data_IF_622754285443
#
_entry.id   IF_622754285443
#
_cell.length_a   1.000
_cell.length_b   1.000
_cell.length_c   1.000
_cell.angle_alpha   90.00
_cell.angle_beta   90.00
_cell.angle_gamma   90.00
#
_symmetry.space_group_name_H-M   'P 1'
#
loop_
_entity.id
_entity.type
_entity.pdbx_description
1 polymer ?
#
# COMPACT_ATOMS: atom_id res chain seq x y z
N UNK A 1 16.94 28.67 33.72
CA UNK A 1 17.08 28.08 34.81
C UNK A 1 17.81 26.95 34.51
N UNK A 2 19.34 27.19 35.28
CA UNK A 2 20.22 25.85 35.02
C UNK A 2 19.40 24.46 35.52
N UNK A 3 19.53 23.82 34.93
CA UNK A 3 18.77 22.20 35.86
C UNK A 3 20.13 21.44 35.37
N UNK A 4 21.00 21.18 36.09
CA UNK A 4 22.38 20.53 36.03
C UNK A 4 22.63 19.33 35.69
N UNK A 5 23.30 18.97 34.50
CA UNK A 5 23.28 17.43 34.19
C UNK A 5 23.46 16.56 35.57
N UNK A 6 24.43 16.80 36.26
CA UNK A 6 24.83 15.80 37.87
C UNK A 6 23.51 15.23 37.91
N UNK A 7 22.18 15.27 37.91
CA UNK A 7 21.02 14.70 38.76
C UNK A 7 20.29 13.73 38.13
N UNK A 8 20.70 13.89 37.21
CA UNK A 8 20.78 12.87 35.96
C UNK A 8 21.41 11.60 35.76
N UNK A 9 22.35 11.71 36.46
CA UNK A 9 23.48 10.73 36.17
C UNK A 9 23.57 9.26 37.88
N UNK A 10 22.96 9.64 38.21
CA UNK A 10 22.59 9.35 39.94
C UNK A 10 21.49 7.90 39.61
N UNK A 11 20.39 8.41 38.65
CA UNK A 11 19.36 7.09 38.34
C UNK A 11 19.52 6.11 37.01
N UNK A 12 20.80 6.41 35.99
CA UNK A 12 21.34 5.49 35.06
C UNK A 12 21.94 4.34 35.77
N UNK A 13 22.40 4.34 37.14
CA UNK A 13 23.41 3.12 37.26
C UNK A 13 22.87 2.02 37.54
N UNK A 14 21.36 1.74 37.68
CA UNK A 14 21.13 0.35 37.65
C UNK A 14 20.46 0.01 36.93
N UNK A 15 20.48 -0.19 35.62
CA UNK A 15 19.76 -0.94 34.43
C UNK A 15 21.02 -1.53 33.42
N UNK A 16 22.20 -1.88 33.55
CA UNK A 16 23.45 -2.15 32.89
C UNK A 16 23.56 -3.79 33.15
N UNK A 17 23.20 -4.40 34.16
CA UNK A 17 23.46 -6.15 34.26
C UNK A 17 22.34 -7.01 33.71
N UNK A 18 22.54 -7.27 31.98
CA UNK A 18 22.05 -7.85 31.30
C UNK A 18 21.85 -7.73 29.85
N UNK A 19 22.64 -8.02 28.85
CA UNK A 19 22.12 -8.50 27.42
C UNK A 19 23.85 -8.77 27.16
N UNK A 20 24.26 -10.08 26.57
CA UNK A 20 24.83 -10.36 25.76
C UNK A 20 24.53 -11.78 24.81
N UNK A 21 25.05 -11.54 23.55
CA UNK A 21 24.72 -12.41 22.76
C UNK A 21 23.89 -12.33 21.10
N UNK A 22 24.29 -11.94 20.02
CA UNK A 22 24.64 -12.33 19.01
C UNK A 22 25.53 -11.17 17.87
N UNK A 23 26.12 -12.26 17.01
CA UNK A 23 27.23 -12.04 16.43
C UNK A 23 27.23 -11.23 14.90
N UNK A 24 25.96 -10.55 14.52
CA UNK A 24 26.11 -9.88 12.90
C UNK A 24 25.81 -8.79 13.06
N UNK A 25 25.43 -7.89 14.18
CA UNK A 25 24.66 -7.06 14.52
C UNK A 25 25.74 -6.48 14.89
N UNK A 26 27.01 -6.82 15.52
CA UNK A 26 27.94 -6.26 16.14
C UNK A 26 28.99 -5.63 15.32
N UNK A 27 28.92 -6.06 14.23
CA UNK A 27 30.00 -5.47 13.33
C UNK A 27 29.59 -4.33 12.73
N UNK A 28 27.45 -4.73 12.30
CA UNK A 28 27.19 -3.02 11.48
C UNK A 28 27.38 -1.90 12.66
N UNK A 29 27.00 -2.30 14.02
CA UNK A 29 26.98 -1.33 15.21
C UNK A 29 28.65 -0.94 15.51
N UNK A 30 29.59 -1.84 15.17
CA UNK A 30 31.46 -1.14 15.19
C UNK A 30 31.29 -0.36 13.78
N UNK A 31 30.71 -0.56 12.78
CA UNK A 31 31.72 0.51 11.44
C UNK A 31 30.74 1.83 11.71
N UNK A 32 29.34 1.55 11.65
CA UNK A 32 28.26 3.03 12.19
C UNK A 32 29.08 4.08 13.66
N UNK A 33 29.77 2.68 14.68
CA UNK A 33 30.14 3.30 15.71
C UNK A 33 31.34 4.27 15.77
N UNK A 34 31.83 3.79 14.71
CA UNK A 34 33.50 4.45 14.05
C UNK A 34 33.04 5.92 13.04
N UNK A 35 32.32 5.65 12.54
CA UNK A 35 31.48 6.78 11.57
C UNK A 35 31.13 7.82 12.70
N UNK A 36 30.44 7.37 13.72
CA UNK A 36 29.61 8.00 14.29
C UNK A 36 30.59 9.34 15.65
N UNK A 37 31.12 8.58 15.49
CA UNK A 37 32.44 9.11 16.69
C UNK A 37 33.29 10.27 15.75
N UNK A 38 33.51 9.64 14.37
CA UNK A 38 34.35 10.60 13.80
C UNK A 38 33.78 11.62 13.24
N UNK A 39 32.09 11.79 13.19
CA UNK A 39 31.19 13.08 12.97
C UNK A 39 31.27 13.62 13.86
N UNK A 40 31.03 13.16 15.35
CA UNK A 40 30.93 13.82 16.46
C UNK A 40 32.06 14.68 16.99
N UNK A 41 33.16 13.84 16.09
CA UNK A 41 35.30 14.59 16.82
C UNK A 41 35.50 15.53 15.74
N UNK A 42 34.74 15.31 14.51
CA UNK A 42 34.60 16.32 13.82
C UNK A 42 34.13 18.36 13.89
N UNK A 43 32.82 17.78 14.60
CA UNK A 43 32.02 18.78 14.75
C UNK A 43 31.84 19.46 15.80
N UNK A 44 32.81 18.89 17.65
CA UNK A 44 33.28 19.08 18.18
C UNK A 44 34.61 20.10 18.13
N UNK A 45 35.82 19.60 17.53
CA UNK A 45 36.51 20.46 16.98
C UNK A 45 36.23 21.65 16.24
N UNK A 46 35.18 21.57 15.33
CA UNK A 46 34.61 22.48 14.35
C UNK A 46 34.19 23.95 15.47
N UNK A 47 33.30 23.56 16.52
CA UNK A 47 32.56 24.23 17.34
C UNK A 47 33.70 24.77 18.71
N UNK A 48 34.90 24.43 18.27
CA UNK A 48 36.24 24.97 19.31
C UNK A 48 36.01 24.30 21.06
N UNK A 49 35.21 23.37 21.20
CA UNK A 49 35.03 22.61 22.49
C UNK A 49 36.60 21.68 22.87
N UNK A 50 36.99 21.40 22.11
CA UNK A 50 38.22 20.30 22.03
C UNK A 50 39.51 20.84 21.99
N UNK A 51 40.60 20.92 22.46
CA UNK A 51 41.85 21.15 23.08
C UNK A 51 42.27 19.85 23.59
N UNK A 52 43.01 18.93 23.25
CA UNK A 52 43.98 18.03 23.67
C UNK A 52 43.29 16.45 23.64
N UNK A 53 44.02 15.80 23.07
CA UNK A 53 44.03 14.55 23.50
C UNK A 53 43.70 13.59 24.83
N UNK A 54 42.52 13.70 25.38
CA UNK A 54 42.18 12.74 26.45
C UNK A 54 40.84 11.35 25.91
N UNK A 55 41.24 10.58 25.70
CA UNK A 55 40.40 9.39 25.20
C UNK A 55 39.79 9.22 26.79
N UNK A 56 39.30 9.72 27.50
CA UNK A 56 38.38 9.17 28.70
C UNK A 56 37.45 8.74 28.70
N UNK A 57 36.86 7.80 29.57
CA UNK A 57 36.09 6.47 29.49
C UNK A 57 34.36 7.29 29.79
N UNK A 58 34.78 8.58 29.92
CA UNK A 58 33.16 9.39 29.83
C UNK A 58 32.83 9.77 29.00
N UNK A 59 33.40 9.67 28.02
CA UNK A 59 33.02 10.43 26.91
C UNK A 59 32.89 9.43 26.06
N UNK A 60 33.39 8.07 26.10
CA UNK A 60 32.80 6.83 25.40
C UNK A 60 31.26 6.02 26.25
N UNK A 61 31.24 6.41 27.13
CA UNK A 61 30.20 5.92 28.17
C UNK A 61 28.71 7.23 27.70
N UNK A 62 29.29 8.27 27.52
CA UNK A 62 28.21 9.42 27.10
C UNK A 62 27.48 8.94 25.57
N UNK A 63 28.61 8.57 24.46
CA UNK A 63 28.33 8.36 23.04
C UNK A 63 27.79 7.06 23.46
N UNK A 64 27.95 5.85 24.39
CA UNK A 64 27.51 4.55 24.08
C UNK A 64 26.12 5.19 24.65
N UNK A 65 25.52 5.69 25.77
CA UNK A 65 24.30 5.78 26.45
C UNK A 65 23.30 7.14 25.03
N UNK A 66 23.80 8.13 24.17
CA UNK A 66 23.21 8.51 23.27
C UNK A 66 23.00 7.71 22.29
N UNK A 67 23.95 6.85 21.97
CA UNK A 67 23.59 5.62 21.13
C UNK A 67 22.28 4.64 21.58
N UNK A 68 22.57 3.97 22.60
CA UNK A 68 21.81 3.28 23.17
C UNK A 68 19.94 4.22 23.30
N UNK A 69 20.02 5.58 24.05
CA UNK A 69 18.92 5.87 23.60
C UNK A 69 18.04 6.35 22.42
N UNK A 70 19.35 7.02 21.33
CA UNK A 70 18.50 6.43 20.44
C UNK A 70 18.76 5.38 19.53
N UNK A 71 19.21 4.59 19.73
CA UNK A 71 18.56 2.90 19.18
C UNK A 71 16.84 2.53 20.08
N UNK A 72 16.83 2.70 21.28
CA UNK A 72 15.69 2.14 21.88
C UNK A 72 14.71 3.30 21.07
N UNK A 73 14.91 4.63 20.92
CA UNK A 73 13.85 5.71 20.53
C UNK A 73 13.52 5.06 18.82
N UNK A 74 14.60 4.42 18.19
CA UNK A 74 14.15 4.11 16.66
C UNK A 74 12.95 2.76 16.88
N UNK A 75 13.80 1.63 18.22
CA UNK A 75 12.94 0.96 18.29
C UNK A 75 11.35 0.83 18.45
N UNK A 76 11.58 2.04 19.59
CA UNK A 76 10.14 2.15 19.82
C UNK A 76 8.80 2.96 19.21
N UNK A 77 10.04 3.78 18.40
CA UNK A 77 9.41 4.30 16.80
C UNK A 77 8.71 3.39 15.93
N UNK A 78 9.72 2.43 15.57
CA UNK A 78 9.51 1.93 14.82
C UNK A 78 8.00 0.57 15.20
N UNK A 79 8.40 0.27 16.52
CA UNK A 79 7.28 -0.89 17.20
C UNK A 79 5.79 -0.05 17.35
N UNK A 80 5.90 1.46 17.23
CA UNK A 80 4.48 2.06 17.35
C UNK A 80 4.08 2.08 16.23
N UNK A 81 5.24 2.15 15.08
CA UNK A 81 4.42 2.40 13.73
C UNK A 81 3.84 1.48 12.93
N UNK A 82 4.71 0.56 13.64
CA UNK A 82 4.21 -1.17 13.04
C UNK A 82 2.82 -1.61 13.58
N UNK A 83 2.87 -1.56 15.34
CA UNK A 83 1.29 -1.80 16.06
C UNK A 83 0.78 -1.24 15.59
N UNK A 84 0.31 0.19 15.28
CA UNK A 84 -1.03 0.53 14.34
C UNK A 84 -1.25 0.18 13.21
N UNK A 85 -0.53 0.07 12.26
CA UNK A 85 -0.20 -0.30 10.67
C UNK A 85 -0.95 -1.80 10.57
N UNK A 86 -0.22 -2.41 11.76
CA UNK A 86 -0.95 -3.72 11.80
C UNK A 86 -2.58 -3.37 11.97
N UNK A 87 -3.13 -2.97 13.14
CA UNK A 87 -4.59 -3.79 13.35
C UNK A 87 -5.51 -2.10 11.97
N UNK A 88 -4.79 -0.94 11.75
CA UNK A 88 -5.34 -0.58 10.40
C UNK A 88 -5.75 -1.72 9.22
N UNK A 89 -4.68 -2.23 8.71
CA UNK A 89 -4.62 -2.77 7.38
C UNK A 89 -4.80 -3.98 7.68
N UNK A 90 -4.94 -5.14 8.87
CA UNK A 90 -5.75 -5.75 9.08
C UNK A 90 -7.04 -5.83 9.31
N UNK A 91 -7.70 -4.71 9.46
CA UNK A 91 -9.52 -4.44 9.76
C UNK A 91 -9.78 -3.94 8.37
N UNK A 92 -8.73 -3.58 7.51
CA UNK A 92 -9.20 -3.27 5.80
C UNK A 92 -9.36 -4.88 4.97
N UNK A 93 -8.61 -5.80 5.13
CA UNK A 93 -8.20 -7.08 5.09
C UNK A 93 -9.47 -7.91 5.09
N UNK A 94 -9.64 -8.05 6.63
CA UNK A 94 -10.72 -9.14 7.06
C UNK A 94 -12.34 -8.61 6.05
N UNK A 95 -12.58 -7.30 5.52
CA UNK A 95 -13.73 -7.17 4.95
C UNK A 95 -13.32 -7.75 3.65
N UNK A 96 -12.06 -7.90 3.05
CA UNK A 96 -11.90 -7.69 1.47
C UNK A 96 -12.97 -9.39 1.09
N UNK A 97 -12.53 -10.36 1.29
CA UNK A 97 -13.42 -11.39 0.90
C UNK A 97 -14.94 -11.10 0.72
N UNK A 98 -15.46 -10.88 1.63
CA UNK A 98 -16.95 -11.04 1.98
C UNK A 98 -17.96 -9.42 1.23
N UNK A 99 -17.45 -8.59 0.83
CA UNK A 99 -17.79 -7.63 0.77
C UNK A 99 -18.97 -7.85 -0.50
N UNK A 100 -18.74 -8.40 -1.76
CA UNK A 100 -19.78 -9.18 -2.59
C UNK A 100 -20.97 -9.78 -1.77
N UNK A 101 -20.23 -11.09 -1.01
CA UNK A 101 -21.15 -11.70 -0.70
C UNK A 101 -22.55 -11.33 0.26
N UNK A 102 -21.73 -10.59 1.07
CA UNK A 102 -22.75 -9.90 1.98
C UNK A 102 -24.13 -9.18 1.35
N UNK A 103 -23.57 -8.49 0.25
CA UNK A 103 -24.90 -7.22 -0.73
C UNK A 103 -25.54 -8.64 -1.61
N UNK A 104 -24.65 -9.75 -1.72
CA UNK A 104 -25.86 -11.08 -2.33
C UNK A 104 -26.78 -11.58 -1.30
N UNK A 105 -26.28 -11.46 -0.21
CA UNK A 105 -26.91 -12.18 0.92
C UNK A 105 -28.23 -11.52 1.39
N UNK A 106 -27.84 -9.93 1.67
CA UNK A 106 -29.49 -8.97 1.40
C UNK A 106 -30.13 -9.25 0.03
N UNK A 107 -29.55 -9.84 -0.49
CA UNK A 107 -30.68 -10.07 -1.86
C UNK A 107 -30.70 -9.05 -3.12
N UNK A 108 -29.85 -7.97 -2.70
CA UNK A 108 -29.13 -7.07 -4.26
C UNK A 108 -29.34 -7.89 -5.33
N UNK A 109 -29.70 -7.18 -6.68
CA UNK A 109 -29.15 -7.55 -7.62
C UNK A 109 -27.67 -7.13 -7.87
N UNK A 110 -27.12 -7.94 -9.14
CA UNK A 110 -25.84 -7.83 -9.63
C UNK A 110 -25.51 -6.03 -9.92
N UNK A 111 -26.44 -5.60 -10.39
CA UNK A 111 -26.09 -3.98 -10.89
C UNK A 111 -26.49 -3.26 -9.52
N UNK A 112 -27.23 -3.43 -9.03
CA UNK A 112 -27.21 -2.43 -7.51
C UNK A 112 -26.04 -2.53 -6.97
N UNK A 113 -25.13 -3.79 -6.77
CA UNK A 113 -23.64 -4.46 -6.23
C UNK A 113 -22.85 -3.69 -6.82
N UNK A 114 -22.79 -3.72 -7.93
CA UNK A 114 -22.17 -2.67 -9.21
C UNK A 114 -22.03 -1.13 -8.66
N UNK A 115 -23.09 -0.47 -8.60
CA UNK A 115 -23.44 0.96 -8.52
C UNK A 115 -22.63 1.08 -7.16
N UNK A 116 -23.29 0.46 -5.89
CA UNK A 116 -22.02 0.16 -5.06
C UNK A 116 -20.90 0.41 -4.71
N UNK A 117 -20.24 -0.56 -5.40
CA UNK A 117 -19.10 -0.55 -5.44
C UNK A 117 -18.49 0.79 -6.38
N UNK A 118 -18.70 0.96 -7.50
CA UNK A 118 -18.44 2.53 -8.49
C UNK A 118 -19.16 3.49 -7.17
N UNK A 119 -19.46 3.71 -6.22
CA UNK A 119 -19.76 5.05 -5.03
C UNK A 119 -18.34 5.08 -4.50
N UNK A 120 -18.07 3.95 -4.33
CA UNK A 120 -16.74 3.52 -3.24
C UNK A 120 -15.58 3.88 -4.25
N UNK A 121 -15.59 3.66 -5.45
CA UNK A 121 -14.38 3.82 -6.14
C UNK A 121 -13.91 5.49 -6.89
N UNK A 122 -15.89 5.82 -6.93
CA UNK A 122 -15.69 7.15 -7.36
C UNK A 122 -15.86 8.28 -5.68
N UNK A 123 -16.27 7.88 -4.79
CA UNK A 123 -15.37 8.47 -3.76
C UNK A 123 -13.83 8.65 -3.35
N UNK A 124 -13.34 7.36 -3.69
CA UNK A 124 -12.05 7.22 -3.42
C UNK A 124 -11.04 8.26 -4.46
N UNK A 125 -11.61 8.50 -5.77
CA UNK A 125 -10.60 9.35 -6.68
C UNK A 125 -11.13 10.52 -6.40
N UNK A 126 -12.70 11.04 -5.88
CA UNK A 126 -12.81 12.24 -5.90
C UNK A 126 -11.84 13.16 -4.49
N UNK A 127 -12.20 12.49 -3.05
CA UNK A 127 -11.44 12.73 -2.39
C UNK A 127 -10.23 12.29 -2.20
N UNK A 128 -9.49 11.63 -2.89
CA UNK A 128 -7.83 11.33 -3.09
C UNK A 128 -6.99 12.03 -3.51
N UNK A 129 -7.23 12.84 -4.46
CA UNK A 129 -6.47 14.45 -4.78
C UNK A 129 -6.65 15.12 -3.94
N UNK A 130 -7.30 15.17 -2.89
CA UNK A 130 -7.54 16.64 -1.91
C UNK A 130 -6.91 15.49 -0.81
N UNK A 131 -7.11 14.92 -0.24
CA UNK A 131 -7.03 14.25 0.98
C UNK A 131 -5.45 14.34 1.48
N UNK A 132 -3.86 14.23 0.77
CA UNK A 132 -2.91 14.94 0.94
C UNK A 132 -2.75 16.34 1.53
N UNK A 133 -3.67 17.11 0.82
CA UNK A 133 -3.68 18.60 1.59
C UNK A 133 -4.65 18.84 2.33
N UNK A 134 -5.80 18.08 2.52
CA UNK A 134 -6.68 18.59 3.55
C UNK A 134 -5.61 18.18 4.69
N UNK A 135 -5.14 16.73 4.76
CA UNK A 135 -4.20 16.26 5.92
C UNK A 135 -3.11 17.22 6.43
N UNK A 136 -2.29 17.86 5.20
CA UNK A 136 -1.54 19.12 5.65
C UNK A 136 -1.70 20.11 6.42
N UNK A 137 -2.63 20.30 6.12
CA UNK A 137 -3.79 21.84 6.40
C UNK A 137 -4.44 21.45 7.70
N UNK A 138 -5.08 20.69 8.06
CA UNK A 138 -6.10 19.83 8.86
C UNK A 138 -5.04 19.17 10.25
N UNK A 139 -3.80 18.58 9.73
CA UNK A 139 -3.24 17.84 10.67
C UNK A 139 -3.09 16.39 10.30
N UNK A 140 -2.25 15.42 10.31
CA UNK A 140 -2.05 14.13 9.25
C UNK A 140 -2.34 13.18 10.72
N UNK A 141 -1.95 13.56 11.92
CA UNK A 141 -2.71 12.77 13.39
C UNK A 141 -4.26 12.97 12.99
N UNK A 142 -4.83 14.18 12.83
CA UNK A 142 -6.28 14.09 13.20
C UNK A 142 -6.86 13.32 11.91
N UNK A 143 -6.33 13.15 10.75
CA UNK A 143 -7.02 12.72 9.24
C UNK A 143 -6.63 11.17 9.27
N UNK A 144 -5.83 10.65 9.98
CA UNK A 144 -5.47 9.16 10.25
C UNK A 144 -6.52 9.13 11.61
N UNK A 145 -7.17 9.37 12.26
CA UNK A 145 -8.17 9.48 13.42
C UNK A 145 -9.35 9.87 12.76
N UNK A 146 -9.87 10.47 12.03
CA UNK A 146 -10.95 10.38 11.15
C UNK A 146 -11.25 9.00 10.12
N UNK A 147 -10.05 8.60 9.53
CA UNK A 147 -10.46 7.39 9.31
C UNK A 147 -10.14 6.50 9.88
N UNK A 148 -10.24 6.33 11.09
CA UNK A 148 -10.47 5.42 11.73
C UNK A 148 -11.92 5.25 12.10
N UNK A 149 -12.49 6.40 12.18
CA UNK A 149 -13.96 6.95 12.29
C UNK A 149 -14.79 6.40 11.62
N UNK A 150 -14.70 7.25 10.24
CA UNK A 150 -15.49 7.08 9.33
C UNK A 150 -15.90 5.46 8.58
N UNK A 151 -14.32 4.81 8.83
CA UNK A 151 -13.86 3.00 8.46
C UNK A 151 -14.65 2.67 9.34
N UNK A 152 -15.06 2.89 10.59
CA UNK A 152 -15.95 2.16 11.61
C UNK A 152 -17.26 2.73 11.75
N UNK A 153 -17.58 3.35 10.93
CA UNK A 153 -19.08 3.67 10.59
C UNK A 153 -19.26 3.15 9.36
N UNK A 154 -18.25 3.42 8.22
CA UNK A 154 -18.85 2.30 6.96
C UNK A 154 -19.07 0.81 7.22
N UNK A 155 -17.89 0.16 8.40
CA UNK A 155 -18.77 -1.29 8.78
C UNK A 155 -19.51 -1.02 9.61
N UNK A 156 -19.99 -0.48 10.56
CA UNK A 156 -21.68 -0.26 10.99
C UNK A 156 -22.60 -0.67 10.04
N UNK A 157 -21.90 0.48 9.22
CA UNK A 157 -23.35 0.35 8.58
C UNK A 157 -23.95 -0.34 7.25
N UNK A 158 -22.52 -1.63 7.54
CA UNK A 158 -23.15 -2.85 6.59
C UNK A 158 -23.88 -3.56 7.28
N UNK A 159 -24.21 -3.40 8.62
CA UNK A 159 -25.18 -4.07 9.32
C UNK A 159 -26.72 -3.92 9.02
N UNK A 160 -26.84 -3.02 8.92
CA UNK A 160 -28.42 -2.49 8.14
C UNK A 160 -28.68 -3.40 6.84
N UNK A 161 -29.51 -3.88 6.06
CA UNK A 161 -30.37 -4.41 5.21
C UNK A 161 -30.52 -2.88 4.34
N UNK A 162 -30.31 -1.91 4.23
CA UNK A 162 -30.99 -0.64 3.28
C UNK A 162 -30.09 -0.10 2.24
N UNK A 163 -30.37 -0.24 1.19
CA UNK A 163 -29.68 0.13 0.05
C UNK A 163 -28.70 1.60 0.45
N UNK A 164 -29.64 2.42 0.68
CA UNK A 164 -29.20 3.88 1.08
C UNK A 164 -27.98 4.68 1.98
N UNK A 165 -28.28 3.52 3.16
CA UNK A 165 -27.46 3.66 4.38
C UNK A 165 -26.11 3.00 3.80
N UNK A 166 -26.37 1.70 3.29
CA UNK A 166 -24.95 0.80 2.65
C UNK A 166 -24.57 1.98 1.23
N UNK A 167 -25.14 2.85 0.36
CA UNK A 167 -24.67 3.99 -0.46
C UNK A 167 -23.64 4.36 0.40
N UNK A 168 -24.46 5.23 1.40
CA UNK A 168 -23.39 6.42 2.23
C UNK A 168 -22.14 5.28 2.94
N UNK A 169 -22.58 4.36 3.14
CA UNK A 169 -21.16 3.48 4.18
C UNK A 169 -20.13 3.24 2.50
N UNK A 170 -20.60 2.99 1.57
CA UNK A 170 -19.54 2.97 0.14
C UNK A 170 -18.64 4.46 -0.03
N UNK A 171 -19.43 5.47 0.35
CA UNK A 171 -18.63 6.65 0.19
C UNK A 171 -17.65 6.66 1.19
N UNK A 172 -18.27 6.75 2.33
CA UNK A 172 -17.55 6.99 3.96
C UNK A 172 -16.28 5.81 3.59
N UNK A 173 -16.42 4.23 2.97
CA UNK A 173 -15.46 3.44 2.36
C UNK A 173 -14.32 4.13 2.06
N UNK A 174 -15.01 4.69 0.88
CA UNK A 174 -14.17 5.28 -0.15
C UNK A 174 -13.18 6.35 0.16
N UNK A 175 -14.03 7.25 1.32
CA UNK A 175 -13.45 8.48 1.75
C UNK A 175 -11.83 7.62 2.54
N UNK A 176 -11.87 7.12 3.60
CA UNK A 176 -11.09 6.30 4.24
C UNK A 176 -10.42 5.41 3.52
N UNK A 177 -10.90 4.81 2.37
CA UNK A 177 -9.33 4.38 1.46
C UNK A 177 -8.18 5.94 0.60
N UNK A 178 -8.62 6.74 0.48
CA UNK A 178 -7.88 7.66 0.15
C UNK A 178 -7.19 8.19 1.36
N UNK A 179 -7.52 8.29 2.69
CA UNK A 179 -6.87 8.60 3.72
C UNK A 179 -5.80 7.16 3.87
N UNK A 180 -5.70 6.10 4.39
CA UNK A 180 -5.35 5.33 4.59
C UNK A 180 -3.61 5.39 3.35
N UNK A 181 -4.17 5.25 2.23
CA UNK A 181 -2.74 5.49 1.36
C UNK A 181 -2.45 6.91 0.98
N UNK A 182 -2.62 7.66 1.95
CA UNK A 182 -2.10 9.06 1.54
C UNK A 182 -1.55 9.41 3.04
N UNK A 183 -2.42 9.66 3.72
CA UNK A 183 -1.55 10.35 5.08
C UNK A 183 -1.25 9.70 5.64
N UNK A 184 -1.28 8.12 6.16
CA UNK A 184 -0.33 7.54 7.03
C UNK A 184 1.26 7.62 6.61
N UNK A 185 1.58 7.32 4.94
CA UNK A 185 3.00 7.14 4.46
C UNK A 185 3.58 9.00 4.80
N UNK A 186 2.80 10.12 4.59
CA UNK A 186 3.07 11.30 4.74
C UNK A 186 3.34 11.61 6.22
N UNK A 187 2.49 11.14 7.22
CA UNK A 187 2.73 11.33 8.89
C UNK A 187 4.22 10.50 8.88
N UNK A 188 4.21 9.59 8.39
CA UNK A 188 5.62 8.77 8.81
C UNK A 188 6.94 9.53 8.40
N UNK A 189 7.03 9.70 6.97
CA UNK A 189 7.93 10.01 6.34
C UNK A 189 8.24 11.57 6.71
N UNK A 190 7.35 12.21 7.52
CA UNK A 190 7.51 13.85 8.06
C UNK A 190 8.30 13.53 9.77
N UNK A 191 7.94 12.61 10.23
CA UNK A 191 8.33 12.28 11.77
C UNK A 191 9.61 12.37 11.55
N UNK A 192 9.80 10.88 11.04
CA UNK A 192 11.39 10.43 10.60
C UNK A 192 12.33 11.61 10.05
N UNK A 193 12.14 12.54 9.38
CA UNK A 193 12.89 13.69 8.65
C UNK A 193 12.74 14.63 9.97
N UNK A 194 11.56 15.18 10.52
CA UNK A 194 11.84 16.16 10.73
C UNK A 194 12.00 16.04 12.29
N UNK A 195 11.39 15.12 12.98
CA UNK A 195 11.24 15.29 14.37
C UNK A 195 12.48 14.15 14.75
N UNK A 196 12.94 13.14 13.91
CA UNK A 196 13.99 12.32 14.79
C UNK A 196 15.35 12.18 13.76
N UNK A 197 14.93 13.21 12.47
CA UNK A 197 16.24 13.74 11.85
C UNK A 197 17.08 12.31 11.42
N UNK A 198 16.58 10.99 11.30
CA UNK A 198 16.89 10.17 10.72
C UNK A 198 17.37 9.89 8.83
N UNK A 199 18.40 9.09 9.19
CA UNK A 199 18.64 8.68 7.86
C UNK A 199 17.70 8.19 6.63
N UNK A 200 17.39 8.79 5.42
CA UNK A 200 16.44 9.00 4.60
C UNK A 200 16.42 7.41 4.19
N UNK A 201 17.26 6.68 4.16
CA UNK A 201 18.19 5.54 3.76
C UNK A 201 16.86 4.33 3.98
N UNK A 202 16.38 4.68 5.91
CA UNK A 202 15.76 3.83 6.32
C UNK A 202 14.31 3.86 6.19
N UNK A 203 13.62 4.66 5.51
CA UNK A 203 12.34 5.05 4.92
C UNK A 203 11.75 3.59 4.11
N UNK A 204 12.76 3.46 2.96
CA UNK A 204 12.80 2.74 2.17
C UNK A 204 12.61 0.96 2.59
N UNK A 205 14.00 1.01 3.73
CA UNK A 205 14.17 -0.20 4.42
C UNK A 205 12.70 -0.96 5.64
N UNK A 206 11.95 0.32 5.96
CA UNK A 206 10.59 0.51 6.73
C UNK A 206 9.75 0.08 5.82
N UNK A 207 9.01 0.70 4.56
CA UNK A 207 8.48 0.71 3.58
C UNK A 207 8.34 -0.76 3.22
N UNK A 208 9.33 -1.25 2.84
CA UNK A 208 9.69 -2.67 2.61
C UNK A 208 8.99 -3.97 3.82
N UNK A 209 9.37 -3.29 4.79
CA UNK A 209 9.33 -4.37 6.04
C UNK A 209 8.00 -4.01 5.76
N UNK A 210 7.40 -3.47 5.98
CA UNK A 210 5.68 -3.04 5.95
C UNK A 210 4.99 -3.63 4.53
N UNK A 211 5.52 -3.48 3.76
CA UNK A 211 4.74 -4.11 2.64
C UNK A 211 4.70 -5.99 2.54
N UNK A 212 5.50 -6.24 3.02
CA UNK A 212 5.46 -7.54 3.31
C UNK A 212 4.93 -8.29 4.92
N UNK A 213 5.00 -7.30 5.36
CA UNK A 213 3.99 -7.73 6.29
C UNK A 213 2.21 -7.18 6.40
N UNK A 214 1.90 -6.26 5.43
CA UNK A 214 0.77 -6.35 4.93
C UNK A 214 0.21 -7.33 3.79
N UNK A 215 1.47 -8.20 3.45
CA UNK A 215 1.10 -9.48 2.48
C UNK A 215 0.65 -10.14 3.78
N UNK A 216 1.24 -10.45 4.67
CA UNK A 216 0.83 -11.62 5.84
C UNK A 216 -0.26 -11.39 6.54
N UNK A 217 -0.59 -10.15 6.71
CA UNK A 217 -1.38 -9.82 7.74
C UNK A 217 -2.97 -10.01 6.47
N UNK A 218 -3.04 -9.66 4.97
CA UNK A 218 -4.45 -9.94 4.21
C UNK A 218 -4.31 -11.87 4.61
N UNK A 219 -3.79 -12.18 4.44
CA UNK A 219 -3.37 -14.04 4.30
C UNK A 219 -3.98 -14.40 5.61
N UNK A 220 -3.42 -13.73 7.25
CA UNK A 220 -4.17 -13.96 7.98
C UNK A 220 -6.10 -13.73 8.33
N UNK A 221 -5.92 -12.46 7.59
CA UNK A 221 -7.45 -11.34 7.96
C UNK A 221 -8.22 -12.85 6.97
N UNK A 222 -7.86 -13.29 5.82
CA UNK A 222 -8.49 -14.08 5.03
C UNK A 222 -9.12 -15.23 5.91
N UNK A 223 -8.39 -16.13 6.43
CA UNK A 223 -8.20 -17.39 7.11
C UNK A 223 -9.54 -16.86 8.24
N UNK A 224 -9.06 -15.41 9.29
CA UNK A 224 -10.07 -15.18 10.52
C UNK A 224 -11.48 -14.93 9.90
N UNK A 225 -11.80 -14.22 8.82
CA UNK A 225 -12.72 -14.16 8.40
C UNK A 225 -13.32 -15.14 7.86
N UNK A 226 -12.53 -16.13 7.27
CA UNK A 226 -13.65 -18.01 6.68
C UNK A 226 -13.93 -18.49 8.42
N UNK A 227 -13.20 -18.50 9.12
CA UNK A 227 -13.27 -18.81 9.81
C UNK A 227 -14.25 -18.44 11.28
N UNK A 228 -14.72 -17.02 10.74
CA UNK A 228 -16.04 -16.06 11.80
C UNK A 228 -16.95 -16.42 10.82
N UNK A 229 -17.22 -16.46 9.65
CA UNK A 229 -17.96 -16.67 8.88
C UNK A 229 -18.64 -17.31 8.67
N UNK A 230 -17.98 -18.44 8.52
CA UNK A 230 -18.37 -19.91 7.63
C UNK A 230 -18.29 -21.42 8.60
N UNK A 231 -17.28 -20.71 9.57
CA UNK A 231 -16.76 -22.24 10.44
C UNK A 231 -17.72 -22.34 11.88
N UNK A 232 -17.47 -20.70 12.88
CA UNK A 232 -18.60 -20.46 13.48
C UNK A 232 -20.46 -19.86 13.14
N UNK A 233 -20.35 -19.56 12.05
CA UNK A 233 -21.85 -19.61 11.19
C UNK A 233 -22.45 -18.04 11.62
N UNK A 234 -21.85 -17.03 11.90
CA UNK A 234 -21.76 -15.80 11.93
C UNK A 234 -22.75 -15.19 10.76
N UNK A 235 -22.28 -15.44 9.63
CA UNK A 235 -22.86 -14.97 8.56
C UNK A 235 -21.71 -14.36 7.93
N UNK A 236 -21.93 -13.44 6.72
CA UNK A 236 -21.38 -12.64 6.07
C UNK A 236 -20.82 -11.13 6.52
N UNK A 237 -21.63 -10.98 7.58
CA UNK A 237 -21.31 -9.65 8.30
C UNK A 237 -20.29 -9.06 9.27
N UNK A 238 -20.14 -11.10 9.41
CA UNK A 238 -19.19 -10.80 10.90
C UNK A 238 -17.45 -10.38 10.47
N UNK A 239 -17.12 -10.41 9.51
CA UNK A 239 -15.62 -10.06 9.01
C UNK A 239 -16.06 -8.36 9.28
N UNK A 240 -17.18 -7.57 9.29
CA UNK A 240 -17.30 -6.04 8.73
C UNK A 240 -17.40 -5.98 10.58
N UNK A 241 -18.11 -6.29 11.41
CA UNK A 241 -17.84 -6.31 12.59
C UNK A 241 -16.74 -6.81 13.56
N UNK A 242 -15.70 -7.38 13.50
CA UNK A 242 -14.40 -7.75 13.85
C UNK A 242 -13.69 -6.99 13.49
N UNK A 243 -13.61 -5.71 12.18
CA UNK A 243 -13.00 -4.84 11.70
C UNK A 243 -12.58 -3.28 12.68
N UNK A 244 -14.17 -3.43 12.93
CA UNK A 244 -14.33 -2.40 14.20
C UNK A 244 -13.48 -1.97 15.39
N UNK A 245 -13.51 -2.95 15.92
CA UNK A 245 -12.86 -2.88 17.46
C UNK A 245 -11.39 -2.67 16.57
N UNK A 246 -10.47 -3.26 15.77
CA UNK A 246 -9.65 -2.70 14.99
C UNK A 246 -9.09 -1.49 14.74
N UNK A 247 -9.46 -1.13 14.25
CA UNK A 247 -10.06 0.31 14.05
C UNK A 247 -10.41 1.70 15.32
N UNK A 248 -10.90 1.03 16.22
CA UNK A 248 -11.18 2.00 17.53
C UNK A 248 -9.92 1.47 18.14
N UNK A 249 -9.45 -0.02 18.04
CA UNK A 249 -8.11 0.47 19.16
C UNK A 249 -6.88 1.28 18.57
N UNK A 250 -6.64 0.87 17.01
CA UNK A 250 -5.77 1.57 16.48
C UNK A 250 -6.17 3.15 16.57
N UNK A 251 -7.26 3.83 16.26
CA UNK A 251 -7.30 5.09 16.77
C UNK A 251 -6.87 5.65 18.19
N UNK A 252 -7.49 4.66 19.37
CA UNK A 252 -6.89 4.77 20.13
C UNK A 252 -4.84 4.55 20.82
N UNK A 253 -4.42 4.23 19.96
CA UNK A 253 -3.05 3.67 19.70
C UNK A 253 -2.29 5.35 19.30
N UNK A 254 -3.04 5.80 18.21
CA UNK A 254 -2.38 7.03 17.38
C UNK A 254 -2.97 8.17 18.26
N UNK A 255 -3.63 8.20 18.84
CA UNK A 255 -4.45 9.48 19.79
C UNK A 255 -3.34 9.47 20.74
N UNK A 256 -3.05 8.65 21.49
CA UNK A 256 -1.89 8.77 22.69
C UNK A 256 -0.45 8.70 22.24
N UNK A 257 -0.07 7.94 21.01
CA UNK A 257 1.60 7.52 20.81
C UNK A 257 1.80 8.73 19.63
N UNK A 258 1.11 9.44 19.12
CA UNK A 258 1.17 10.34 18.07
C UNK A 258 1.42 11.70 18.44
N UNK A 259 2.38 12.74 17.65
CA UNK A 259 2.42 13.49 17.26
C UNK A 259 1.30 14.43 16.32
N UNK A 260 1.00 15.49 16.49
CA UNK A 260 0.80 16.18 15.64
C UNK A 260 1.52 17.06 14.61
N UNK A 261 1.37 16.33 13.30
CA UNK A 261 2.56 16.93 12.34
C UNK A 261 1.38 17.25 10.95
N UNK A 262 2.06 18.76 10.34
CA UNK A 262 1.56 19.78 9.31
C UNK A 262 2.31 19.54 8.30
N UNK A 263 1.99 19.75 6.79
CA UNK A 263 2.66 20.26 5.74
C UNK A 263 3.29 21.15 5.72
N UNK A 264 4.58 21.77 5.31
CA UNK A 264 4.81 23.07 5.37
C UNK A 264 3.88 23.55 3.33
N UNK A 265 2.89 24.69 3.53
CA UNK A 265 1.97 25.07 2.98
C UNK A 265 2.60 25.63 1.78
N UNK A 266 2.56 25.26 0.38
CA UNK A 266 3.26 25.60 -0.93
C UNK A 266 1.54 25.65 -1.63
N UNK A 267 1.71 26.93 -2.99
CA UNK A 267 0.58 27.06 -3.18
C UNK A 267 0.05 26.03 -4.45
N UNK A 268 -0.76 25.51 -3.73
CA UNK A 268 -1.59 23.82 -4.37
C UNK A 268 -1.94 23.69 -5.38
N UNK A 269 -3.11 24.95 -6.44
CA UNK A 269 -3.51 25.05 -7.61
C UNK A 269 -2.51 24.95 -8.72
N UNK A 270 -1.57 25.29 -8.85
CA UNK A 270 0.04 25.35 -9.76
C UNK A 270 0.75 24.41 -9.62
N UNK A 271 0.59 23.22 -8.94
CA UNK A 271 1.19 22.09 -8.71
C UNK A 271 0.87 20.94 -9.13
N UNK A 272 -0.76 21.12 -9.17
CA UNK A 272 -2.00 19.91 -9.69
C UNK A 272 -1.88 20.37 -10.74
N UNK A 273 -2.15 21.78 -11.62
CA UNK A 273 -1.83 21.83 -13.16
C UNK A 273 -0.34 21.34 -13.67
N UNK A 274 0.49 21.84 -12.96
CA UNK A 274 1.70 21.31 -13.38
C UNK A 274 1.94 19.76 -13.42
N UNK A 275 1.32 18.72 -12.85
CA UNK A 275 1.59 17.41 -12.78
C UNK A 275 0.69 17.07 -13.95
N UNK A 276 -0.52 17.38 -14.04
CA UNK A 276 -1.36 17.15 -15.36
C UNK A 276 -0.23 17.65 -16.60
N UNK A 277 0.24 18.77 -16.50
CA UNK A 277 1.04 19.53 -17.99
C UNK A 277 2.29 18.22 -18.16
N UNK A 278 3.12 17.73 -17.21
CA UNK A 278 4.05 16.87 -17.11
C UNK A 278 3.64 15.85 -17.72
N UNK A 279 2.36 14.54 -17.76
CA UNK A 279 1.96 13.93 -17.74
C UNK A 279 1.90 14.23 -19.25
N UNK A 280 0.81 15.00 -19.76
CA UNK A 280 0.62 15.30 -21.01
C UNK A 280 1.91 15.75 -21.60
N UNK A 281 2.93 15.89 -21.14
CA UNK A 281 4.37 16.63 -22.09
C UNK A 281 5.11 15.90 -22.85
N UNK A 282 5.02 14.72 -21.51
CA UNK A 282 6.30 13.72 -21.28
C UNK A 282 5.85 11.87 -21.66
N UNK A 283 5.87 12.07 -22.91
CA UNK A 283 5.23 11.26 -24.01
C UNK A 283 5.39 9.46 -22.78
N UNK A 284 7.04 9.54 -21.97
CA UNK A 284 7.26 8.21 -21.25
C UNK A 284 6.36 8.44 -19.74
N UNK A 285 5.64 8.85 -19.59
CA UNK A 285 5.31 9.11 -18.55
C UNK A 285 3.97 9.07 -18.61
N UNK A 286 3.17 9.58 -19.84
CA UNK A 286 1.88 9.30 -20.37
C UNK A 286 1.76 7.98 -20.60
N UNK A 287 2.71 7.23 -21.30
CA UNK A 287 2.75 5.59 -21.64
C UNK A 287 2.73 5.07 -20.20
N UNK A 288 3.18 5.33 -19.32
CA UNK A 288 2.99 4.93 -17.84
C UNK A 288 1.96 4.58 -17.55
N UNK A 289 1.23 5.81 -17.22
CA UNK A 289 0.40 6.31 -16.66
C UNK A 289 -1.23 5.37 -17.29
N UNK A 290 -0.74 5.06 -18.97
CA UNK A 290 -1.61 4.09 -19.63
C UNK A 290 -1.72 2.79 -19.19
N UNK A 291 -0.06 2.16 -19.51
CA UNK A 291 0.05 0.64 -18.63
C UNK A 291 -1.01 0.91 -17.28
N UNK A 292 -0.24 1.35 -16.32
CA UNK A 292 -0.88 1.46 -14.96
C UNK A 292 -2.53 1.05 -15.08
N UNK A 293 -3.30 1.65 -15.68
CA UNK A 293 -4.97 2.47 -16.08
C UNK A 293 -5.33 1.26 -16.62
N UNK A 294 -4.94 0.52 -17.34
CA UNK A 294 -4.95 -0.34 -18.20
C UNK A 294 -4.91 -1.75 -17.04
N UNK A 295 -3.55 -2.04 -16.42
CA UNK A 295 -3.95 -2.82 -15.65
C UNK A 295 -4.75 -3.15 -14.76
N UNK A 296 -4.44 -1.87 -13.44
CA UNK A 296 -5.16 -1.49 -12.66
C UNK A 296 -6.58 -1.80 -12.78
N UNK A 297 -7.50 -1.21 -13.75
CA UNK A 297 -8.53 -0.92 -13.73
C UNK A 297 -9.09 -2.87 -14.16
N UNK A 298 -8.19 -3.55 -14.99
CA UNK A 298 -8.37 -5.20 -15.18
C UNK A 298 -8.68 -5.68 -13.39
N UNK A 299 -7.60 -5.51 -13.07
CA UNK A 299 -7.26 -5.99 -11.49
C UNK A 299 -8.66 -5.38 -10.62
N UNK A 300 -9.21 -4.50 -10.52
CA UNK A 300 -10.63 -3.68 -9.67
C UNK A 300 -11.77 -4.55 -10.50
N UNK A 301 -11.83 -5.04 -11.62
CA UNK A 301 -12.76 -5.79 -12.31
C UNK A 301 -12.74 -6.79 -11.89
N UNK A 302 -11.56 -7.68 -11.62
CA UNK A 302 -11.45 -8.78 -11.15
C UNK A 302 -11.98 -9.06 -9.80
N UNK A 303 -11.35 -8.33 -8.94
CA UNK A 303 -12.03 -7.89 -7.40
C UNK A 303 -13.52 -8.02 -7.47
N UNK A 304 -14.23 -7.72 -8.48
CA UNK A 304 -15.32 -7.69 -8.24
C UNK A 304 -16.34 -8.82 -8.98
N UNK A 305 -15.40 -9.43 -9.99
CA UNK A 305 -16.28 -10.74 -10.60
C UNK A 305 -15.94 -11.67 -9.86
N UNK A 306 -14.34 -12.11 -9.17
CA UNK A 306 -14.09 -13.42 -8.37
C UNK A 306 -14.99 -14.09 -7.69
N UNK A 307 -15.84 -13.40 -6.77
CA UNK A 307 -16.90 -13.64 -5.85
C UNK A 307 -17.82 -14.43 -6.41
N UNK A 308 -18.74 -13.63 -7.29
CA UNK A 308 -19.55 -14.14 -8.56
C UNK A 308 -19.72 -15.56 -9.18
N UNK A 309 -18.32 -15.15 -9.93
CA UNK A 309 -17.96 -16.42 -10.51
C UNK A 309 -17.86 -17.85 -9.90
N UNK A 310 -17.11 -17.76 -8.78
CA UNK A 310 -17.06 -18.90 -7.50
C UNK A 310 -18.24 -19.41 -6.65
N UNK A 311 -19.13 -18.39 -6.58
CA UNK A 311 -20.15 -18.56 -5.74
C UNK A 311 -21.02 -19.82 -6.39
N UNK A 312 -21.13 -20.27 -7.41
CA UNK A 312 -22.11 -21.49 -7.96
C UNK A 312 -21.38 -22.77 -7.22
N UNK A 313 -19.90 -22.57 -6.82
CA UNK A 313 -19.74 -24.05 -5.79
C UNK A 313 -19.57 -23.51 -4.40
N UNK A 314 -20.03 -22.63 -4.04
CA UNK A 314 -19.88 -22.01 -2.29
C UNK A 314 -18.84 -22.46 -1.78
N UNK A 315 -17.43 -21.86 -2.18
CA UNK A 315 -16.13 -21.85 -1.69
C UNK A 315 -16.22 -21.29 -0.12
N UNK A 316 -15.02 -21.73 0.24
CA UNK A 316 -14.73 -20.84 1.57
C UNK A 316 -13.92 -20.14 1.23
N UNK A 317 -14.53 -17.91 1.32
CA UNK A 317 -14.54 -17.28 -0.11
C UNK A 317 -13.15 -16.69 0.86
N UNK A 318 -13.00 -16.82 2.13
CA UNK A 318 -11.38 -16.23 3.10
C UNK A 318 -10.62 -17.05 2.70
N UNK A 319 -10.33 -18.26 2.58
CA UNK A 319 -9.38 -19.20 2.46
C UNK A 319 -9.41 -18.90 0.96
N UNK A 320 -9.90 -18.97 -0.20
CA UNK A 320 -10.16 -18.31 -1.83
C UNK A 320 -8.64 -16.83 -1.69
N UNK A 321 -9.40 -16.07 -0.87
CA UNK A 321 -8.87 -14.92 -0.98
C UNK A 321 -7.31 -15.01 -0.24
N UNK A 322 -7.10 -15.54 0.46
CA UNK A 322 -5.80 -16.18 1.58
C UNK A 322 -4.79 -16.83 0.23
N UNK A 323 -5.61 -17.69 -0.61
CA UNK A 323 -4.81 -18.01 -1.49
C UNK A 323 -4.44 -16.86 -2.58
N UNK A 324 -5.03 -16.59 -3.12
CA UNK A 324 -4.77 -15.37 -3.64
C UNK A 324 -3.73 -14.20 -3.17
N UNK A 325 -3.65 -13.88 -1.76
CA UNK A 325 -2.65 -12.87 -1.48
C UNK A 325 -1.64 -14.08 -1.39
N UNK A 326 -1.37 -14.82 -1.25
CA UNK A 326 -0.16 -15.99 -1.18
C UNK A 326 0.50 -15.94 -2.63
N UNK A 327 -0.54 -16.16 -3.28
CA UNK A 327 0.14 -15.49 -4.99
C UNK A 327 0.52 -14.44 -5.26
N UNK A 328 0.11 -13.30 -4.95
CA UNK A 328 0.62 -11.63 -5.12
C UNK A 328 2.33 -11.84 -4.48
N UNK A 329 2.23 -12.76 -3.08
CA UNK A 329 3.37 -12.71 -2.69
C UNK A 329 4.49 -13.82 -3.38
N UNK A 330 4.16 -15.13 -3.91
CA UNK A 330 5.05 -15.88 -4.90
C UNK A 330 5.02 -14.86 -5.81
N UNK A 331 4.74 -13.84 -6.63
CA UNK A 331 4.75 -12.92 -7.91
C UNK A 331 5.91 -11.80 -7.08
N UNK A 332 5.59 -11.58 -6.16
CA UNK A 332 6.65 -10.48 -5.68
C UNK A 332 8.33 -11.12 -5.25
N UNK A 333 8.21 -12.54 -4.52
CA UNK A 333 8.94 -12.95 -4.54
C UNK A 333 10.10 -13.51 -5.92
N UNK A 334 9.18 -13.53 -6.56
CA UNK A 334 9.88 -14.35 -8.23
C UNK A 334 10.54 -12.92 -8.54
N UNK A 335 9.74 -11.57 -8.63
CA UNK A 335 10.10 -10.21 -8.91
C UNK A 335 11.72 -9.82 -8.46
N UNK A 336 11.83 -10.12 -7.11
CA UNK A 336 13.46 -9.83 -6.28
C UNK A 336 14.51 -11.01 -6.56
N UNK A 337 13.62 -12.18 -7.31
CA UNK A 337 14.91 -13.23 -7.53
C UNK A 337 15.22 -13.04 -9.23
N UNK A 338 14.07 -12.30 -9.77
CA UNK A 338 14.67 -12.28 -11.61
C UNK A 338 15.80 -11.00 -10.97
N UNK A 339 15.51 -9.86 -10.48
CA UNK A 339 15.70 -8.83 -10.72
C UNK A 339 17.33 -8.66 -9.71
N UNK A 340 17.74 -9.50 -9.43
CA UNK A 340 19.02 -10.15 -8.42
C UNK A 340 19.59 -10.91 -9.57
N UNK A 341 19.09 -11.78 -10.29
CA UNK A 341 19.61 -12.15 -11.40
C UNK A 341 19.60 -11.31 -12.72
N UNK A 342 19.74 -9.78 -12.16
CA UNK A 342 20.27 -8.86 -13.24
C UNK A 342 18.76 -9.26 -14.31
N UNK A 343 17.46 -9.04 -13.96
CA UNK A 343 16.70 -9.05 -15.16
C UNK A 343 15.90 -7.55 -14.86
N UNK A 344 15.89 -6.73 -15.92
CA UNK A 344 15.82 -5.90 -15.61
C UNK A 344 14.64 -4.96 -15.52
N UNK A 345 13.77 -4.49 -14.81
CA UNK A 345 12.56 -4.34 -14.59
C UNK A 345 11.23 -4.19 -15.75
N UNK A 346 11.51 -3.83 -16.76
CA UNK A 346 10.54 -3.11 -18.05
C UNK A 346 10.21 -4.70 -18.16
N UNK A 347 11.59 -5.43 -18.28
CA UNK A 347 11.05 -7.08 -18.95
C UNK A 347 10.51 -7.54 -18.13
N UNK A 348 10.03 -7.25 -16.42
CA UNK A 348 9.54 -8.05 -15.95
C UNK A 348 8.08 -6.93 -15.70
N UNK A 349 7.81 -6.34 -16.02
CA UNK A 349 6.76 -5.47 -16.21
C UNK A 349 5.89 -5.85 -17.18
N UNK A 350 6.84 -6.39 -18.00
CA UNK A 350 6.58 -6.37 -19.38
C UNK A 350 5.79 -8.10 -19.25
N UNK A 351 6.29 -9.05 -18.62
CA UNK A 351 5.92 -10.53 -18.50
C UNK A 351 4.83 -10.52 -17.50
N UNK A 352 4.41 -9.65 -16.45
CA UNK A 352 3.47 -9.52 -15.72
C UNK A 352 2.64 -8.99 -16.79
N UNK A 353 2.20 -8.33 -17.58
CA UNK A 353 1.13 -8.02 -18.41
C UNK A 353 0.92 -9.62 -19.21
N UNK A 354 1.91 -9.60 -19.98
CA UNK A 354 1.49 -10.90 -20.65
C UNK A 354 1.28 -12.16 -19.79
N UNK A 355 0.86 -12.52 -18.51
CA UNK A 355 0.54 -13.46 -17.72
C UNK A 355 -1.01 -12.82 -17.48
N UNK A 356 -0.94 -11.66 -17.22
CA UNK A 356 -2.25 -11.16 -17.01
C UNK A 356 -3.05 -11.12 -18.13
N UNK A 357 -2.88 -11.51 -19.46
CA UNK A 357 -3.17 -11.07 -20.66
C UNK A 357 -3.95 -12.51 -20.84
N UNK A 358 -2.74 -13.65 -20.66
CA UNK A 358 -3.30 -15.30 -20.70
C UNK A 358 -4.29 -15.59 -19.30
N UNK A 359 -4.47 -15.03 -18.57
CA UNK A 359 -5.25 -15.12 -17.17
C UNK A 359 -6.49 -14.98 -18.31
N UNK A 360 -6.73 -13.50 -18.30
CA UNK A 360 -8.21 -12.99 -18.78
C UNK A 360 -8.92 -13.60 -19.92
N UNK A 361 -7.78 -14.14 -20.83
CA UNK A 361 -8.24 -15.23 -21.90
C UNK A 361 -8.62 -16.47 -21.07
N UNK A 362 -7.85 -16.99 -20.18
CA UNK A 362 -8.65 -18.12 -19.35
C UNK A 362 -9.72 -18.34 -18.95
N UNK A 363 -10.21 -17.05 -18.41
CA UNK A 363 -11.48 -16.48 -17.69
C UNK A 363 -12.08 -16.21 -18.84
N UNK A 364 -12.18 -15.77 -19.63
CA UNK A 364 -13.60 -15.73 -21.02
C UNK A 364 -13.30 -17.38 -21.36
N UNK A 365 -12.42 -17.82 -21.67
CA UNK A 365 -12.46 -19.20 -22.05
C UNK A 365 -13.49 -20.19 -20.64
N UNK A 366 -13.34 -20.41 -19.66
CA UNK A 366 -13.70 -20.38 -18.36
C UNK A 366 -15.14 -20.49 -18.57
N UNK A 367 -15.60 -18.84 -18.68
CA UNK A 367 -17.05 -18.62 -18.68
C UNK A 367 -17.70 -18.09 -20.07
N UNK A 368 -17.31 -19.47 -21.10
CA UNK A 368 -18.14 -19.49 -21.95
C UNK A 368 -19.16 -21.00 -22.18
N UNK A 369 -20.14 -20.43 -23.11
CA UNK A 369 -21.48 -20.95 -22.88
C UNK A 369 -21.70 -22.30 -22.34
N UNK A 370 -22.93 -22.21 -21.45
CA UNK A 370 -23.65 -23.79 -20.70
C UNK A 370 -22.93 -24.01 -18.96
N UNK A 371 -21.69 -23.77 -19.15
CA UNK A 371 -21.14 -24.45 -17.93
C UNK A 371 -19.97 -23.76 -17.46
N UNK A 372 -19.67 -22.93 -16.51
CA UNK A 372 -18.35 -22.29 -16.04
C UNK A 372 -17.17 -23.37 -15.88
N UNK A 373 -16.42 -23.14 -16.22
CA UNK A 373 -15.00 -24.37 -15.77
C UNK A 373 -14.32 -23.78 -14.75
N UNK A 374 -15.16 -24.21 -13.61
CA UNK A 374 -14.17 -23.50 -12.37
C UNK A 374 -12.84 -23.78 -12.12
N UNK A 375 -12.06 -24.90 -12.61
CA UNK A 375 -11.02 -25.13 -12.28
C UNK A 375 -9.73 -24.52 -13.21
N UNK A 376 -10.73 -24.20 -14.81
CA UNK A 376 -9.75 -23.07 -15.52
C UNK A 376 -9.87 -21.39 -14.80
N UNK A 377 -11.15 -21.13 -14.34
CA UNK A 377 -11.41 -19.49 -13.93
C UNK A 377 -10.24 -19.88 -12.36
N UNK A 378 -10.22 -20.72 -11.84
CA UNK A 378 -9.50 -20.52 -10.65
C UNK A 378 -8.16 -20.60 -10.98
N UNK A 379 -7.62 -21.30 -11.47
CA UNK A 379 -6.34 -21.19 -12.41
C UNK A 379 -5.96 -20.58 -13.11
N UNK A 380 -6.53 -19.84 -13.93
CA UNK A 380 -6.70 -17.99 -14.15
C UNK A 380 -6.35 -17.39 -13.15
N UNK A 381 -6.93 -16.90 -12.20
CA UNK A 381 -7.47 -16.48 -11.28
C UNK A 381 -5.53 -15.79 -10.41
N UNK A 382 -5.59 -17.32 -10.10
CA UNK A 382 -4.16 -17.61 -9.26
C UNK A 382 -2.97 -16.59 -10.51
N UNK A 383 -3.15 -17.15 -11.60
CA UNK A 383 -2.49 -17.00 -12.26
C UNK A 383 -2.32 -14.89 -12.62
N UNK A 384 -3.36 -14.41 -12.65
CA UNK A 384 -3.74 -13.27 -12.55
C UNK A 384 -2.82 -12.65 -11.37
N UNK A 385 -3.29 -13.23 -10.15
CA UNK A 385 -2.53 -12.83 -8.73
C UNK A 385 -1.26 -12.71 -8.60
N UNK A 386 -0.31 -13.69 -9.32
CA UNK A 386 1.25 -14.02 -9.46
C UNK A 386 1.48 -13.11 -10.84
N UNK A 387 0.68 -12.15 -11.58
CA UNK A 387 1.35 -11.24 -12.17
C UNK A 387 1.21 -9.85 -11.92
N UNK A 388 0.07 -9.67 -10.76
CA UNK A 388 -0.25 -8.54 -9.93
C UNK A 388 0.87 -8.26 -8.84
N UNK A 389 1.22 -9.75 -8.27
CA UNK A 389 2.68 -9.56 -7.20
C UNK A 389 3.86 -8.85 -8.43
N UNK A 390 4.08 -9.45 -9.59
CA UNK A 390 5.05 -8.69 -10.44
C UNK A 390 5.23 -7.73 -10.88
N UNK A 391 4.19 -7.15 -11.19
CA UNK A 391 3.37 -5.68 -11.32
C UNK A 391 3.87 -4.79 -10.41
N UNK A 392 2.88 -4.91 -9.33
CA UNK A 392 3.43 -3.48 -8.01
C UNK A 392 5.04 -3.31 -8.15
N UNK A 393 5.98 -4.14 -7.68
CA UNK A 393 7.41 -3.76 -7.97
C UNK A 393 8.16 -3.33 -8.69
N UNK A 394 7.63 -4.15 -10.29
CA UNK A 394 7.96 -3.44 -11.37
C UNK A 394 8.00 -1.96 -11.62
N UNK A 395 6.11 -1.59 -11.30
CA UNK A 395 5.90 -0.48 -11.89
C UNK A 395 6.15 0.67 -10.84
N UNK A 396 6.48 -0.26 -9.44
CA UNK A 396 6.95 1.10 -8.89
C UNK A 396 8.09 1.74 -8.95
N UNK A 397 9.71 0.90 -9.31
CA UNK A 397 10.69 0.80 -9.78
C UNK A 397 10.51 1.97 -11.00
N UNK A 398 9.87 1.65 -12.17
CA UNK A 398 9.85 2.51 -12.93
C UNK A 398 9.66 3.95 -12.93
N UNK A 399 8.08 3.97 -12.30
CA UNK A 399 7.86 4.88 -11.65
C UNK A 399 8.65 5.84 -10.73
N UNK A 400 9.50 5.47 -9.89
CA UNK A 400 10.17 6.02 -9.16
C UNK A 400 11.98 6.52 -9.96
N UNK A 401 12.16 5.86 -10.99
CA UNK A 401 13.42 6.72 -11.87
C UNK A 401 12.20 7.57 -13.29
N UNK A 402 11.57 7.31 -13.69
CA UNK A 402 10.77 8.45 -14.64
C UNK A 402 10.38 9.54 -13.69
N UNK A 403 9.20 9.52 -12.89
CA UNK A 403 8.88 10.65 -12.27
C UNK A 403 9.30 11.40 -11.25
N UNK A 404 10.20 12.40 -11.22
CA UNK A 404 10.80 13.76 -10.12
C UNK A 404 9.89 13.71 -9.20
N UNK A 405 10.75 13.40 -8.13
CA UNK A 405 10.24 13.60 -6.88
C UNK A 405 9.04 14.37 -6.40
N UNK A 406 9.21 15.60 -6.38
CA UNK A 406 9.00 16.89 -6.57
C UNK A 406 7.00 16.97 -6.95
N UNK A 407 6.72 15.87 -7.86
CA UNK A 407 5.79 16.05 -8.48
C UNK A 407 5.00 14.73 -8.48
N UNK A 408 5.50 13.66 -8.04
CA UNK A 408 5.40 12.03 -7.82
C UNK A 408 3.59 12.16 -6.97
N UNK A 409 3.33 12.53 -5.93
CA UNK A 409 1.94 12.38 -5.14
C UNK A 409 1.12 12.87 -6.18
N UNK A 410 0.97 14.06 -7.15
CA UNK A 410 0.72 14.63 -8.16
C UNK A 410 0.04 13.66 -9.54
N UNK A 411 1.14 13.60 -9.70
CA UNK A 411 1.22 12.48 -11.00
C UNK A 411 0.20 11.27 -10.43
N UNK A 412 0.89 10.36 -9.47
CA UNK A 412 -0.09 9.02 -8.99
C UNK A 412 -1.44 9.12 -8.82
N UNK A 413 -1.96 10.54 -8.23
CA UNK A 413 -3.00 10.80 -7.87
C UNK A 413 -3.80 11.03 -9.48
N UNK A 414 -3.25 11.59 -10.26
CA UNK A 414 -3.87 11.45 -11.75
C UNK A 414 -3.96 10.57 -12.14
N UNK A 415 -3.03 9.69 -11.99
CA UNK A 415 -2.95 8.36 -12.33
C UNK A 415 -4.72 7.33 -12.53
N UNK A 416 -4.86 7.79 -10.87
CA UNK A 416 -5.87 6.94 -10.32
C UNK A 416 -7.51 7.76 -11.18
N UNK A 417 -7.32 8.44 -11.75
CA UNK A 417 -8.52 9.40 -12.73
C UNK A 417 -8.81 7.93 -13.76
N UNK A 418 -8.55 8.14 -14.49
CA UNK A 418 -8.03 6.82 -16.01
C UNK A 418 -8.63 5.37 -15.40
N UNK A 419 -7.97 5.37 -14.33
CA UNK A 419 -8.58 3.96 -14.11
C UNK A 419 -9.50 3.59 -13.52
N UNK A 420 -10.06 4.22 -12.35
CA UNK A 420 -11.61 4.37 -11.70
C UNK A 420 -12.60 4.84 -12.88
N UNK A 421 -12.48 5.51 -13.84
CA UNK A 421 -13.65 5.58 -14.57
C UNK A 421 -13.26 4.56 -15.57
N UNK A 422 -12.70 4.22 -16.05
CA UNK A 422 -12.58 2.85 -17.02
C UNK A 422 -13.27 1.69 -16.37
N UNK A 423 -13.10 1.39 -15.22
CA UNK A 423 -13.72 0.08 -14.29
C UNK A 423 -14.55 0.42 -13.82
N UNK A 424 -15.57 2.18 -14.09
CA UNK A 424 -16.78 2.43 -13.83
C UNK A 424 -17.42 1.80 -14.98
N UNK A 425 -16.89 2.36 -16.12
CA UNK A 425 -17.84 1.95 -17.32
C UNK A 425 -17.75 0.43 -17.60
N UNK A 426 -16.84 -0.19 -17.35
CA UNK A 426 -16.81 -1.62 -17.20
C UNK A 426 -18.11 -2.22 -16.66
N UNK A 427 -17.92 -1.94 -15.43
CA UNK A 427 -18.88 -2.87 -14.27
C UNK A 427 -20.31 -2.02 -14.79
N UNK A 428 -20.63 -1.07 -14.61
CA UNK A 428 -22.00 -0.14 -15.03
C UNK A 428 -22.53 -0.79 -16.31
N UNK A 429 -21.92 -0.96 -17.94
CA UNK A 429 -22.41 -0.97 -18.88
C UNK A 429 -22.59 -2.88 -18.90
N UNK A 430 -22.22 -3.68 -18.62
CA UNK A 430 -21.67 -4.99 -18.84
C UNK A 430 -22.60 -6.25 -17.72
N UNK A 431 -23.00 -4.99 -16.46
CA UNK A 431 -24.21 -5.57 -15.81
C UNK A 431 -25.78 -5.57 -15.95
N UNK A 432 -25.69 -4.73 -17.09
CA UNK A 432 -27.30 -4.65 -17.45
C UNK A 432 -28.00 -5.91 -18.28
N UNK A 433 -26.89 -6.51 -18.85
CA UNK A 433 -27.52 -7.95 -19.66
C UNK A 433 -27.03 -8.95 -18.47
N UNK A 434 -28.62 -9.63 -18.30
CA UNK A 434 -28.78 -10.60 -17.26
C UNK A 434 -28.02 -11.93 -17.48
N UNK A 435 -27.33 -12.51 -18.64
CA UNK A 435 -26.55 -13.53 -18.87
C UNK A 435 -25.45 -14.04 -18.63
N UNK A 436 -24.98 -15.26 -18.63
CA UNK A 436 -23.88 -15.82 -18.47
C UNK A 436 -23.04 -15.03 -19.76
N UNK A 437 -23.30 -14.82 -20.71
CA UNK A 437 -22.55 -14.23 -21.73
C UNK A 437 -21.87 -12.77 -21.02
N UNK A 438 -22.40 -12.04 -20.41
CA UNK A 438 -22.11 -10.98 -19.73
C UNK A 438 -20.46 -10.84 -19.01
N UNK A 439 -20.32 -11.89 -18.32
CA UNK A 439 -19.40 -11.97 -17.53
C UNK A 439 -18.02 -12.82 -18.75
N UNK A 440 -18.29 -13.40 -19.79
CA UNK A 440 -17.40 -13.80 -20.55
C UNK A 440 -16.94 -12.52 -21.57
N UNK A 441 -18.29 -11.62 -21.85
CA UNK A 441 -17.65 -10.15 -22.72
C UNK A 441 -17.21 -9.76 -21.54
N UNK A 442 -17.01 -9.86 -20.30
CA UNK A 442 -16.28 -8.65 -19.22
C UNK A 442 -14.82 -8.98 -19.49
N UNK A 443 -14.38 -10.80 -19.62
CA UNK A 443 -13.13 -11.10 -19.86
C UNK A 443 -12.34 -10.66 -21.06
N UNK A 444 -13.48 -11.21 -22.20
CA UNK A 444 -12.90 -10.30 -23.51
C UNK A 444 -12.41 -8.96 -23.28
N UNK A 445 -12.90 -7.86 -23.11
CA UNK A 445 -12.71 -6.40 -22.97
C UNK A 445 -11.27 -6.44 -22.05
N UNK A 446 -11.75 -6.97 -21.13
CA UNK A 446 -9.89 -6.90 -20.23
C UNK A 446 -8.83 -7.55 -21.29
N UNK A 447 -8.75 -8.94 -21.72
CA UNK A 447 -8.17 -9.56 -22.68
C UNK A 447 -7.93 -8.74 -23.54
N UNK A 448 -8.77 -7.97 -23.99
CA UNK A 448 -8.18 -6.90 -25.59
C UNK A 448 -7.27 -5.73 -24.69
N UNK A 449 -8.42 -5.44 -23.61
CA UNK A 449 -7.37 -3.98 -22.21
C UNK A 449 -5.79 -4.39 -21.80
N UNK A 450 -5.47 -5.43 -22.03
CA UNK A 450 -4.37 -6.49 -21.55
C UNK A 450 -3.53 -6.45 -23.20
N UNK A 451 -4.11 -6.79 -24.18
CA UNK A 451 -2.92 -6.59 -25.57
C UNK A 451 -2.94 -5.54 -25.41
N UNK A 452 -3.76 -4.46 -25.59
CA UNK A 452 -3.27 -3.28 -25.70
C UNK A 452 -2.18 -2.72 -24.85
N UNK A 453 -2.31 -2.73 -23.14
CA UNK A 453 -1.33 -2.91 -22.80
C UNK A 453 0.03 -3.18 -22.98
N UNK A 454 0.04 -5.08 -23.31
CA UNK A 454 1.32 -5.04 -24.13
C UNK A 454 2.03 -4.43 -25.25
N UNK A 455 1.28 -3.86 -26.26
CA UNK A 455 1.49 -3.30 -26.94
C UNK A 455 2.34 -2.22 -26.75
N UNK A 456 1.74 -1.28 -25.96
CA UNK A 456 2.42 0.33 -25.00
C UNK A 456 3.78 -0.33 -24.06
N UNK A 457 3.41 -1.74 -23.63
CA UNK A 457 4.99 -2.03 -23.07
C UNK A 457 5.98 -1.81 -24.09
N UNK A 458 5.51 -3.17 -25.37
CA UNK A 458 6.42 -2.94 -26.19
C UNK A 458 7.17 -1.72 -26.81
N UNK A 459 6.40 -0.16 -26.73
CA UNK A 459 7.43 0.52 -26.91
C UNK A 459 7.37 1.37 -25.86
N UNK A 460 7.37 1.16 -24.83
CA UNK A 460 8.05 1.56 -23.59
C UNK A 460 9.38 0.90 -23.48
N UNK A 461 9.14 -0.28 -23.62
CA UNK A 461 11.05 -1.07 -23.61
C UNK A 461 11.87 -0.52 -24.41
N UNK A 462 11.62 0.31 -25.70
CA UNK A 462 12.13 0.53 -26.73
C UNK A 462 13.15 2.35 -26.73
N UNK A 463 11.87 2.73 -25.89
CA UNK A 463 12.40 4.43 -25.37
C UNK A 463 12.72 4.37 -24.33
N UNK A 464 12.54 3.38 -23.20
CA UNK A 464 13.40 3.60 -21.76
C UNK A 464 14.85 3.75 -21.60
N UNK A 465 15.38 2.93 -22.21
CA UNK A 465 17.39 2.95 -22.44
C UNK A 465 17.66 4.44 -22.73
N UNK A 466 16.80 4.61 -23.79
CA UNK A 466 17.27 5.77 -24.50
C UNK A 466 17.09 6.86 -23.26
N UNK A 467 16.49 7.17 -22.52
CA UNK A 467 16.19 8.12 -21.65
C UNK A 467 16.62 8.09 -20.17
N UNK A 468 17.08 6.34 -20.01
CA UNK A 468 17.81 6.49 -18.29
C UNK A 468 19.37 6.69 -19.04
N UNK A 469 19.72 6.55 -20.09
CA UNK A 469 21.49 6.56 -20.16
C UNK A 469 21.89 7.77 -19.76
N UNK A 470 22.85 8.12 -18.32
CA UNK A 470 23.49 8.98 -18.68
C UNK A 470 23.95 9.68 -19.74
N UNK A 471 23.93 10.85 -20.23
CA UNK A 471 25.08 12.09 -20.46
C UNK A 471 26.51 12.00 -20.37
N UNK A 472 26.80 10.88 -19.99
CA UNK A 472 28.09 10.65 -19.60
C UNK A 472 29.35 9.32 -20.62
N UNK A 473 28.49 8.45 -21.60
CA UNK A 473 29.00 7.85 -22.84
C UNK A 473 29.23 8.51 -24.01
N UNK A 474 28.98 9.74 -24.30
CA UNK A 474 29.51 10.51 -25.01
C UNK A 474 30.51 11.38 -24.66
N UNK A 475 31.80 10.60 -24.89
CA UNK A 475 33.17 11.25 -25.11
C UNK A 475 34.15 10.22 -26.37
#
# INVERSE_FOLDING_TARGET
>A
MNYSVRDFLFHASCISSECSDSNSINVIKCLMYQEFNCFIHQELQKNGLIKCNCESDQIRGVCRLVYLFNLLLIICFNKCLFCFAVYTLFGDWLQGPYIYKLYSHYGFTNFQIAVLYVVGFSASVLFGTGAGVLADSFGRKRMCMVFCITYSLCCFMKIFPNYNILLLGRLLGGISTSLLFSVFESWYVSEHIQSYDFPREWISVTFSKATFWNGVLAIIAGVIANFTSDFLGWGPVSPFILAIPCFIISCCIMSKAWNENYGKQKSTKNVCIQGLQLIVTNNLILMLGIVQSLFESVMYVFVFLWTPILDSVHPPLGIVFSIFMVCIMIGSSFYQLAYYRQVEPPVLLFLAVVLATVSQLGCALAASYDNINIIIASASFFLLEIAVGIYFPAIGYIKSECIPESHRANIMNWFRVPLNVITCIILLSLHGERGAGGNCVIFLICSVMMSCCSLVMMKIMKILPLVIMPSEQIC
#
